data_IF_322909767040
#
_entry.id   IF_322909767040
#
_cell.length_a   1.000
_cell.length_b   1.000
_cell.length_c   1.000
_cell.angle_alpha   90.00
_cell.angle_beta   90.00
_cell.angle_gamma   90.00
#
_symmetry.space_group_name_H-M   'P 1'
#
loop_
_entity.id
_entity.type
_entity.pdbx_description
1 polymer ?
#
# COMPACT_ATOMS: atom_id res chain seq x y z
N UNK A 1 30.15 5.88 2.44
CA UNK A 1 28.78 5.99 3.12
C UNK A 1 27.71 4.83 2.69
N UNK A 2 27.89 4.24 3.83
CA UNK A 2 26.39 2.54 3.70
C UNK A 2 25.01 3.49 3.14
N UNK A 3 24.58 3.47 1.94
CA UNK A 3 23.52 3.61 2.00
C UNK A 3 22.67 2.77 1.99
N UNK A 4 21.56 2.94 3.04
CA UNK A 4 20.59 2.31 3.62
C UNK A 4 19.35 1.98 2.16
N UNK A 5 19.05 1.45 1.21
CA UNK A 5 18.11 1.41 0.96
C UNK A 5 16.85 0.88 1.78
N UNK A 6 15.93 1.84 1.79
CA UNK A 6 14.36 1.65 2.69
C UNK A 6 13.75 1.02 1.25
N UNK A 7 12.77 0.01 1.64
CA UNK A 7 11.84 -0.87 0.56
C UNK A 7 10.73 -0.40 1.68
N UNK A 8 9.44 0.29 0.49
CA UNK A 8 8.26 0.73 0.70
C UNK A 8 7.59 0.47 -0.34
N UNK A 9 6.38 -0.08 -0.24
CA UNK A 9 5.15 0.14 -1.40
C UNK A 9 4.17 1.35 -1.47
N UNK A 10 3.88 2.23 -1.79
CA UNK A 10 3.27 3.46 -2.36
C UNK A 10 2.00 2.94 -3.28
N UNK A 11 0.47 2.56 -2.51
CA UNK A 11 -0.51 2.40 -3.56
C UNK A 11 -1.22 3.82 -3.68
N UNK A 12 -1.93 4.69 -4.73
CA UNK A 12 -2.76 5.63 -4.76
C UNK A 12 -3.98 5.24 -5.49
N UNK A 13 -4.76 5.34 -5.00
CA UNK A 13 -6.20 4.70 -5.80
C UNK A 13 -7.43 5.80 -5.70
N UNK A 14 -8.13 5.50 -6.67
CA UNK A 14 -9.59 6.88 -6.36
C UNK A 14 -10.94 5.87 -6.32
N UNK A 15 -11.90 6.14 -7.40
CA UNK A 15 -13.16 5.29 -8.29
C UNK A 15 -12.98 3.94 -7.93
N UNK A 16 -13.87 3.18 -7.03
CA UNK A 16 -13.41 1.29 -6.93
C UNK A 16 -11.94 1.17 -6.23
N UNK A 17 -11.45 2.29 -5.54
CA UNK A 17 -10.34 1.85 -4.79
C UNK A 17 -10.37 0.75 -3.60
N UNK A 18 -11.21 1.09 -2.62
CA UNK A 18 -11.29 -0.09 -1.46
C UNK A 18 -11.55 -1.01 -2.19
N UNK A 19 -12.13 -1.53 -2.69
CA UNK A 19 -12.22 -3.08 -3.66
C UNK A 19 -11.00 -3.38 -4.29
N UNK A 20 -10.26 -2.64 -4.87
CA UNK A 20 -9.00 -3.15 -5.15
C UNK A 20 -8.02 -3.29 -4.15
N UNK A 21 -8.05 -2.43 -3.01
CA UNK A 21 -7.29 -2.43 -1.69
C UNK A 21 -7.28 -3.82 -1.10
N UNK A 22 -8.88 -4.36 -0.96
CA UNK A 22 -9.12 -5.98 -0.94
C UNK A 22 -8.23 -6.66 -0.96
N UNK A 23 -8.79 -6.47 -2.11
CA UNK A 23 -8.32 -7.98 -3.59
C UNK A 23 -6.68 -7.81 -3.35
N UNK A 24 -6.16 -6.70 -2.43
CA UNK A 24 -4.85 -6.47 -2.74
C UNK A 24 -4.66 -6.76 -1.47
N UNK A 25 -4.25 -6.02 -0.35
CA UNK A 25 -3.98 -6.41 0.99
C UNK A 25 -4.86 -7.57 1.82
N UNK A 26 -5.91 -7.79 1.07
CA UNK A 26 -6.68 -9.02 2.09
C UNK A 26 -5.28 -10.52 1.55
N UNK A 27 -4.59 -10.51 0.23
CA UNK A 27 -4.43 -11.26 -0.21
C UNK A 27 -2.43 -11.49 0.51
N UNK A 28 -1.74 -10.45 0.95
CA UNK A 28 -0.93 -10.47 1.82
C UNK A 28 -1.00 -10.89 2.93
N UNK A 29 0.11 -11.67 3.11
CA UNK A 29 0.32 -12.30 4.76
C UNK A 29 0.35 -11.43 5.96
N UNK A 30 0.11 -11.71 7.31
CA UNK A 30 -0.13 -11.12 8.39
C UNK A 30 1.38 -10.50 8.64
N UNK A 31 2.15 -10.81 8.02
CA UNK A 31 4.14 -10.80 8.35
C UNK A 31 4.67 -10.03 7.35
N UNK A 32 3.93 -9.57 6.44
CA UNK A 32 4.32 -8.74 5.16
C UNK A 32 5.25 -8.09 5.16
N UNK A 33 6.52 -8.40 4.63
CA UNK A 33 7.77 -7.44 5.39
C UNK A 33 8.28 -6.17 4.79
N UNK A 34 7.46 -5.24 4.35
CA UNK A 34 7.96 -3.94 3.73
C UNK A 34 6.69 -3.32 4.18
N UNK A 35 6.46 -1.78 4.50
CA UNK A 35 5.84 -1.03 4.63
C UNK A 35 4.92 -0.44 3.45
N UNK A 36 3.55 -0.44 4.22
CA UNK A 36 2.47 0.12 2.45
C UNK A 36 2.31 1.57 3.51
N UNK A 37 2.03 2.39 2.50
CA UNK A 37 1.48 3.97 2.26
C UNK A 37 0.69 4.03 0.88
N UNK A 38 -0.64 4.01 1.63
CA UNK A 38 -1.95 4.11 0.83
C UNK A 38 -2.02 5.47 0.91
N UNK A 39 -2.83 5.75 -0.59
CA UNK A 39 -3.43 7.67 -0.67
C UNK A 39 -4.13 6.85 -1.28
N UNK A 40 -5.75 7.27 -0.66
CA UNK A 40 -6.70 7.33 -1.26
C UNK A 40 -7.94 8.21 -1.67
N UNK A 41 -7.56 8.62 -2.70
CA UNK A 41 -8.64 10.12 -3.20
C UNK A 41 -10.17 9.83 -3.09
N UNK A 42 -10.82 10.27 -2.03
CA UNK A 42 -12.30 10.79 -0.94
C UNK A 42 -12.53 11.97 -1.47
N UNK A 43 -14.01 12.11 -1.46
CA UNK A 43 -14.61 12.90 -1.22
C UNK A 43 -14.69 13.20 0.32
N UNK A 44 -14.59 14.19 0.97
CA UNK A 44 -14.89 14.67 1.99
C UNK A 44 -15.62 13.95 2.91
#
# INVERSE_FOLDING_TARGET
>A
MLTKEYKVIVIGVSAGGLFALTAILGNLPADYPFPIIVVQHRSK
#
